data_IF_194215165730
#
_entry.id   IF_194215165730
#
_cell.length_a   1.000
_cell.length_b   1.000
_cell.length_c   1.000
_cell.angle_alpha   90.00
_cell.angle_beta   90.00
_cell.angle_gamma   90.00
#
_symmetry.space_group_name_H-M   'P 1'
#
loop_
_entity.id
_entity.type
_entity.pdbx_description
1 polymer ?
#
# COMPACT_ATOMS: atom_id res chain seq x y z
N UNK A 1 18.87 12.99 -4.03
CA UNK A 1 17.82 11.79 -4.27
C UNK A 1 17.56 11.36 -5.99
N UNK A 2 18.11 10.81 -6.75
CA UNK A 2 18.50 10.62 -8.28
C UNK A 2 16.78 10.38 -8.68
N UNK A 3 16.44 11.21 -9.47
CA UNK A 3 15.16 11.21 -10.15
C UNK A 3 14.37 9.74 -10.42
N UNK A 4 15.68 9.39 -10.89
CA UNK A 4 15.38 7.88 -11.21
C UNK A 4 14.74 6.83 -10.17
N UNK A 5 15.42 6.83 -9.11
CA UNK A 5 14.70 6.10 -7.37
C UNK A 5 13.10 6.51 -7.13
N UNK A 6 13.00 8.01 -7.64
CA UNK A 6 11.51 8.44 -7.13
C UNK A 6 10.38 8.02 -8.58
N UNK A 7 10.87 7.68 -9.85
CA UNK A 7 10.06 7.49 -10.69
C UNK A 7 9.87 5.45 -10.73
N UNK A 8 11.01 4.88 -10.29
CA UNK A 8 10.85 3.60 -10.22
C UNK A 8 10.07 2.99 -8.62
N UNK A 9 9.84 3.80 -7.54
CA UNK A 9 9.53 3.89 -6.63
C UNK A 9 7.80 4.15 -6.64
N UNK A 10 7.60 5.26 -7.79
CA UNK A 10 5.96 5.58 -7.79
C UNK A 10 5.68 4.76 -8.97
N UNK A 11 5.92 3.92 -9.54
CA UNK A 11 5.26 3.04 -10.44
C UNK A 11 5.55 1.92 -10.05
N UNK A 12 6.45 1.42 -9.37
CA UNK A 12 6.59 0.43 -8.28
C UNK A 12 5.38 0.37 -7.53
N UNK A 13 5.18 1.37 -6.25
CA UNK A 13 3.74 1.32 -5.95
C UNK A 13 2.85 0.96 -6.65
N UNK A 14 2.51 2.12 -7.81
CA UNK A 14 1.27 1.56 -8.60
C UNK A 14 1.43 0.55 -9.24
N UNK A 15 2.32 -0.57 -9.37
CA UNK A 15 2.08 -1.88 -9.79
C UNK A 15 1.95 -2.93 -8.40
N UNK A 16 2.12 -2.10 -7.41
CA UNK A 16 2.12 -3.51 -6.28
C UNK A 16 0.63 -2.96 -6.14
N UNK A 17 0.04 -1.86 -6.64
CA UNK A 17 -1.10 -1.50 -6.09
C UNK A 17 -2.03 -2.42 -6.44
N UNK A 18 -2.36 -2.46 -7.71
CA UNK A 18 -2.80 -3.68 -8.66
C UNK A 18 -2.51 -5.01 -8.09
N UNK A 19 -1.24 -5.71 -8.26
CA UNK A 19 -0.71 -6.45 -8.40
C UNK A 19 -0.80 -7.05 -7.30
N UNK A 20 -0.96 -6.93 -6.03
CA UNK A 20 -0.99 -6.90 -3.98
C UNK A 20 -1.88 -8.14 -4.11
N UNK A 21 -3.20 -7.74 -4.81
CA UNK A 21 -4.62 -8.59 -4.60
C UNK A 21 -4.11 -10.05 -4.84
N UNK A 22 -3.86 -10.25 -6.46
CA UNK A 22 -3.39 -11.33 -6.98
C UNK A 22 -2.18 -12.13 -6.13
N UNK A 23 -1.02 -11.50 -5.84
CA UNK A 23 0.30 -11.97 -5.12
C UNK A 23 -0.69 -12.27 -3.01
N UNK A 24 -1.37 -11.79 -2.87
CA UNK A 24 -2.20 -12.27 -1.29
C UNK A 24 -2.54 -13.21 -1.61
N UNK A 25 -3.74 -13.49 -2.72
CA UNK A 25 -4.33 -14.71 -2.48
C UNK A 25 -4.07 -15.55 -4.02
N UNK A 26 -3.14 -15.36 -4.70
CA UNK A 26 -2.48 -16.20 -5.58
C UNK A 26 -1.80 -17.27 -4.67
N UNK A 27 -0.59 -16.67 -4.14
CA UNK A 27 0.34 -17.51 -3.21
C UNK A 27 -0.15 -18.11 -2.11
N UNK A 28 -1.31 -18.26 -1.11
CA UNK A 28 -2.11 -19.16 -0.81
C UNK A 28 -2.64 -20.49 -1.80
N UNK A 29 -3.85 -19.82 -2.32
CA UNK A 29 -3.89 -20.60 -3.88
C UNK A 29 -3.06 -22.07 -4.31
N UNK A 30 -1.85 -21.53 -4.84
CA UNK A 30 -0.81 -21.90 -5.10
C UNK A 30 -0.09 -23.20 -4.37
N UNK A 31 0.17 -22.27 -2.95
CA UNK A 31 0.42 -23.43 -1.79
C UNK A 31 -0.25 -24.60 -1.74
N UNK A 32 -1.96 -24.54 -1.06
CA UNK A 32 -2.65 -25.46 -0.73
C UNK A 32 -3.62 -26.04 -1.82
N UNK A 33 -3.74 -25.20 -2.92
CA UNK A 33 -4.38 -26.19 -4.37
C UNK A 33 -3.54 -26.90 -5.04
N UNK A 34 -2.10 -26.71 -5.20
CA UNK A 34 -0.97 -27.24 -6.46
C UNK A 34 0.02 -28.15 -5.68
N UNK A 35 0.23 -27.71 -4.39
CA UNK A 35 1.83 -28.37 -4.04
C UNK A 35 2.55 -27.69 -4.67
N UNK A 36 2.70 -26.44 -4.59
CA UNK A 36 3.42 -25.71 -5.42
C UNK A 36 4.31 -25.92 -4.68
N UNK A 37 6.11 -26.01 -4.77
CA UNK A 37 6.97 -26.11 -4.39
C UNK A 37 7.32 -24.33 -3.94
N UNK A 38 7.69 -24.93 -2.63
CA UNK A 38 8.06 -23.30 -1.25
C UNK A 38 9.35 -22.63 -2.34
N UNK A 39 8.39 -21.44 -2.75
CA UNK A 39 9.60 -20.82 -3.04
C UNK A 39 9.78 -19.02 -2.25
N UNK A 40 11.04 -19.01 -1.86
CA UNK A 40 11.36 -18.01 -0.79
C UNK A 40 11.21 -16.78 -1.48
N UNK A 41 11.42 -16.73 -2.65
CA UNK A 41 11.41 -15.50 -3.29
C UNK A 41 9.77 -15.25 -3.53
N UNK A 42 8.79 -16.02 -3.56
CA UNK A 42 7.40 -15.21 -3.96
C UNK A 42 6.78 -15.21 -2.50
N UNK A 43 7.51 -15.80 -1.45
CA UNK A 43 7.45 -15.46 0.26
C UNK A 43 7.62 -14.06 0.45
N UNK A 44 8.75 -13.85 -0.01
CA UNK A 44 9.48 -12.61 0.25
C UNK A 44 8.44 -11.37 -0.50
N UNK A 45 7.88 -11.69 -1.62
CA UNK A 45 7.32 -10.74 -2.61
C UNK A 45 5.65 -10.42 -2.12
N UNK A 46 5.31 -11.53 -1.22
CA UNK A 46 3.90 -11.90 -0.73
C UNK A 46 4.00 -10.55 0.87
N UNK A 47 5.16 -11.38 1.65
CA UNK A 47 5.47 -10.22 2.76
C UNK A 47 5.82 -8.45 2.54
N UNK A 48 6.65 -8.27 1.40
CA UNK A 48 6.65 -6.77 1.23
C UNK A 48 5.49 -6.37 0.49
N UNK A 49 4.19 -7.41 -0.38
CA UNK A 49 3.21 -6.68 -0.50
C UNK A 49 2.58 -6.52 0.59
N UNK A 50 2.51 -7.17 1.50
CA UNK A 50 1.94 -7.09 3.42
C UNK A 50 2.30 -6.05 3.60
N UNK A 51 4.03 -5.66 3.99
CA UNK A 51 4.37 -4.52 4.32
C UNK A 51 3.69 -2.85 3.27
N UNK A 52 4.09 -2.84 2.42
CA UNK A 52 3.45 -2.19 1.78
C UNK A 52 2.11 -2.12 2.23
N UNK A 53 0.83 -2.59 1.83
CA UNK A 53 -0.51 -2.35 2.31
C UNK A 53 -0.29 -1.64 3.80
N UNK A 54 0.22 -2.41 4.76
CA UNK A 54 0.12 -1.56 6.28
C UNK A 54 0.62 -0.16 6.18
N UNK A 55 1.65 0.36 5.76
CA UNK A 55 2.42 0.91 5.03
C UNK A 55 1.01 2.18 4.29
N UNK A 56 0.56 1.69 3.38
CA UNK A 56 -0.61 2.35 2.78
C UNK A 56 -2.14 2.63 4.39
N UNK A 57 -2.12 1.88 4.83
CA UNK A 57 -3.35 1.64 5.78
C UNK A 57 -3.02 2.52 7.05
N UNK A 58 -1.97 2.35 8.14
CA UNK A 58 -1.14 3.62 8.53
C UNK A 58 -1.10 4.91 7.90
N UNK A 59 -1.03 5.06 6.79
CA UNK A 59 -0.60 6.51 6.20
C UNK A 59 -1.83 6.64 5.71
N UNK A 60 -2.86 6.39 5.68
CA UNK A 60 -4.53 6.89 5.48
C UNK A 60 -4.74 6.38 6.69
N UNK A 61 -4.51 5.80 7.53
CA UNK A 61 -5.56 6.39 8.86
C UNK A 61 -4.75 7.20 10.31
N UNK A 62 -3.39 7.21 10.14
CA UNK A 62 -2.61 8.48 10.95
C UNK A 62 -2.95 9.52 10.12
N UNK A 63 -2.91 10.16 8.45
CA UNK A 63 -3.11 11.21 8.15
C UNK A 63 -4.81 11.46 8.08
N UNK A 64 -5.06 10.44 8.44
CA UNK A 64 -7.29 10.81 8.07
C UNK A 64 -6.99 11.72 9.22
N UNK A 65 -6.15 11.43 10.30
CA UNK A 65 -6.46 12.52 11.74
C UNK A 65 -6.37 13.89 11.20
N UNK A 66 -5.36 14.32 10.13
CA UNK A 66 -5.44 15.57 9.80
C UNK A 66 -6.42 16.35 8.68
N UNK A 67 -7.45 15.66 8.68
CA UNK A 67 -8.80 16.10 7.73
C UNK A 67 -10.50 16.64 8.90
N UNK A 68 -9.71 15.94 9.68
CA UNK A 68 -10.93 16.63 10.54
C UNK A 68 -10.72 17.47 12.05
N UNK A 69 -9.97 18.94 11.33
CA UNK A 69 -10.59 19.84 12.52
C UNK A 69 -10.76 21.60 12.19
N UNK A 70 -11.08 21.59 10.87
CA UNK A 70 -11.67 22.46 10.46
C UNK A 70 -13.20 22.19 9.96
N UNK A 71 -13.75 21.78 11.16
CA UNK A 71 -15.27 22.56 11.65
C UNK A 71 -15.61 23.70 12.70
N UNK A 72 -14.14 24.69 12.29
CA UNK A 72 -14.76 25.86 12.97
C UNK A 72 -14.21 26.89 11.40
N UNK A 73 -14.75 27.20 10.45
CA UNK A 73 -14.59 28.35 9.83
C UNK A 73 -16.24 28.98 10.16
N UNK A 74 -16.34 28.78 11.09
CA UNK A 74 -17.13 30.02 11.52
C UNK A 74 -16.41 31.57 11.87
N UNK A 75 -17.20 32.53 11.19
CA UNK A 75 -17.45 33.88 11.19
C UNK A 75 -16.16 34.71 11.53
N UNK A 76 -16.02 35.24 10.57
CA UNK A 76 -16.14 36.80 10.54
C UNK A 76 -15.96 37.59 9.43
N UNK A 77 -17.29 37.82 9.23
CA UNK A 77 -17.60 39.21 8.35
C UNK A 77 -16.42 40.24 8.32
N UNK A 78 -16.74 41.07 7.58
CA UNK A 78 -16.13 42.07 7.33
C UNK A 78 -15.87 42.80 5.81
N UNK A 79 -17.73 43.53 5.63
CA UNK A 79 -17.96 45.12 4.79
C UNK A 79 -16.74 45.46 4.41
#
# INVERSE_FOLDING_TARGET
MPQFLKEIYGVGILFFYYVKYIILIGWPVLLYGLDYKPNIIMDILWVYCLALMTKDIIFKFVFKKSHCDDSSCSSKNKK
#
